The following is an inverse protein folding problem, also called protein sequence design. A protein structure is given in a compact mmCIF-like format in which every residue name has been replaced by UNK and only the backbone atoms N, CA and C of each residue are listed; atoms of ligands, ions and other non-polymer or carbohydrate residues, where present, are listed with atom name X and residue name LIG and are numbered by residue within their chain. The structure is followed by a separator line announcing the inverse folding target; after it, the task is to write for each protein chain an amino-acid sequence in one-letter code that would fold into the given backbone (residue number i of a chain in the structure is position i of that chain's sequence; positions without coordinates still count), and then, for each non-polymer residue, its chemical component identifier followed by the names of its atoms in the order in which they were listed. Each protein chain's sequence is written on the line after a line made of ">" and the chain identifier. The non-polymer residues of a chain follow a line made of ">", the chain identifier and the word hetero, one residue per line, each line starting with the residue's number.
data_IF_044776226318
#
_entry.id   IF_044776226318
#
_cell.length_a   1.000
_cell.length_b   1.000
_cell.length_c   1.000
_cell.angle_alpha   90.00
_cell.angle_beta   90.00
_cell.angle_gamma   90.00
#
_symmetry.space_group_name_H-M   'P 1'
#
loop_
_entity.id
_entity.type
_entity.pdbx_description
1 polymer ?
#
# COMPACT_ATOMS: atom_id res chain seq x y z
N UNK A 1 -17.68 -8.33 -0.60
CA UNK A 1 -17.15 -7.55 -0.30
C UNK A 1 -17.73 -6.77 -0.98
N UNK A 2 -17.37 -5.01 -0.59
CA UNK A 2 -18.36 -4.14 -1.38
C UNK A 2 -17.61 -3.85 -2.32
N UNK A 3 -18.32 -3.36 -3.22
CA UNK A 3 -17.53 -2.87 -4.59
C UNK A 3 -18.54 -1.60 -5.20
N UNK A 4 -18.03 -0.47 -5.27
CA UNK A 4 -18.68 0.37 -6.20
C UNK A 4 -18.03 0.84 -7.42
N UNK A 5 -18.54 1.40 -8.72
CA UNK A 5 -18.36 1.95 -10.01
C UNK A 5 -18.65 3.07 -9.74
N UNK A 6 -18.24 4.21 -10.74
CA UNK A 6 -18.57 5.41 -11.19
C UNK A 6 -17.92 6.05 -11.41
N UNK A 7 -17.73 7.64 -11.35
CA UNK A 7 -16.64 8.34 -12.96
C UNK A 7 -16.08 9.18 -11.72
N UNK A 8 -15.07 9.64 -11.51
CA UNK A 8 -13.68 10.47 -11.27
C UNK A 8 -13.43 11.52 -12.32
N UNK A 9 -13.65 13.24 -12.28
CA UNK A 9 -13.09 13.75 -13.43
C UNK A 9 -13.77 12.98 -14.68
N UNK A 10 -15.22 12.80 -15.10
CA UNK A 10 -15.26 12.41 -16.26
C UNK A 10 -14.68 10.96 -16.52
N UNK A 11 -13.88 10.41 -16.13
CA UNK A 11 -13.34 9.07 -16.56
C UNK A 11 -14.05 7.87 -15.27
N UNK A 12 -14.08 6.65 -16.29
CA UNK A 12 -14.74 5.50 -15.38
C UNK A 12 -13.80 4.95 -14.32
N UNK A 13 -13.98 5.14 -13.10
CA UNK A 13 -13.13 4.34 -11.82
C UNK A 13 -14.28 3.43 -10.95
N UNK A 14 -13.43 2.27 -10.25
CA UNK A 14 -13.98 1.12 -9.46
C UNK A 14 -13.25 1.33 -8.12
N UNK A 15 -13.81 1.31 -7.32
CA UNK A 15 -13.32 0.92 -5.52
C UNK A 15 -14.30 -0.12 -5.35
N UNK A 16 -12.81 -1.06 -4.91
CA UNK A 16 -13.57 -2.47 -4.67
C UNK A 16 -12.67 -2.80 -3.14
N UNK A 17 -13.16 -3.09 -1.76
CA UNK A 17 -12.59 -3.65 -0.67
C UNK A 17 -12.02 -5.44 -1.54
N UNK A 18 -10.54 -5.48 -0.61
CA UNK A 18 -10.02 -6.60 -1.14
C UNK A 18 -9.70 -7.55 0.29
N UNK A 19 -10.28 -7.17 1.45
CA UNK A 19 -10.38 -8.00 2.50
C UNK A 19 -9.01 -7.88 3.30
N UNK A 20 -8.38 -8.22 4.09
CA UNK A 20 -7.22 -8.28 4.73
C UNK A 20 -6.03 -9.57 4.61
N UNK A 21 -4.74 -9.02 3.90
CA UNK A 21 -3.70 -10.16 3.86
C UNK A 21 -3.95 -10.71 2.73
N UNK A 22 -2.23 -11.01 2.18
CA UNK A 22 -2.24 -11.34 0.88
C UNK A 22 -3.45 -12.30 -0.36
N UNK A 23 -3.47 -13.33 0.51
CA UNK A 23 -4.30 -14.29 0.29
C UNK A 23 -5.90 -14.15 -0.28
N UNK A 24 -6.00 -13.04 0.77
CA UNK A 24 -7.52 -12.53 0.56
C UNK A 24 -7.08 -11.47 -1.09
N UNK A 25 -6.62 -10.43 -0.54
CA UNK A 25 -6.06 -9.78 -1.58
C UNK A 25 -6.07 -10.22 -3.24
N UNK A 26 -5.50 -11.16 -2.97
CA UNK A 26 -4.66 -12.10 -4.15
C UNK A 26 -6.21 -12.13 -5.00
N UNK A 27 -6.97 -13.33 -4.42
CA UNK A 27 -8.28 -13.38 -5.29
C UNK A 27 -9.01 -12.28 -5.95
N UNK A 28 -8.80 -11.32 -4.87
CA UNK A 28 -9.49 -10.18 -5.62
C UNK A 28 -8.71 -9.22 -7.29
N UNK A 29 -7.63 -9.00 -6.73
CA UNK A 29 -7.12 -8.44 -8.17
C UNK A 29 -6.78 -9.48 -8.92
N UNK A 30 -6.98 -10.80 -8.78
CA UNK A 30 -7.07 -12.14 -10.38
C UNK A 30 -8.48 -11.62 -10.94
N UNK A 31 -9.31 -11.40 -9.97
CA UNK A 31 -10.94 -11.23 -10.32
C UNK A 31 -11.32 -9.93 -11.32
N UNK A 32 -10.40 -8.94 -10.29
CA UNK A 32 -10.41 -7.64 -10.95
C UNK A 32 -9.94 -7.40 -12.20
N UNK A 33 -8.82 -8.26 -12.78
CA UNK A 33 -7.62 -8.79 -14.00
C UNK A 33 -8.64 -9.39 -14.67
N UNK A 34 -9.37 -10.17 -14.32
CA UNK A 34 -10.42 -11.01 -15.19
C UNK A 34 -11.23 -10.03 -15.60
N UNK A 35 -12.08 -9.31 -15.33
CA UNK A 35 -12.74 -7.98 -15.29
C UNK A 35 -12.09 -7.23 -15.96
N UNK A 36 -11.11 -6.81 -16.70
CA UNK A 36 -10.27 -6.09 -17.34
C UNK A 36 -9.38 -4.73 -16.64
N UNK A 37 -9.60 -4.75 -15.37
CA UNK A 37 -8.58 -4.25 -14.75
C UNK A 37 -7.26 -3.60 -15.34
N UNK A 38 -6.74 -2.71 -15.81
CA UNK A 38 -5.42 -2.68 -16.31
C UNK A 38 -4.47 -1.77 -15.84
N UNK A 39 -5.11 -1.27 -14.63
CA UNK A 39 -4.03 -0.06 -13.59
C UNK A 39 -5.03 -0.62 -12.10
N UNK A 40 -4.67 -1.03 -11.23
CA UNK A 40 -4.81 -0.84 -9.45
C UNK A 40 -4.12 -0.14 -8.84
N UNK A 41 -5.19 0.90 -8.17
CA UNK A 41 -3.94 1.02 -6.78
C UNK A 41 -4.86 0.99 -5.29
N UNK A 42 -3.35 0.18 -4.48
CA UNK A 42 -4.41 -0.08 -3.38
C UNK A 42 -4.08 1.03 -2.57
N UNK A 43 -5.25 1.57 -1.75
CA UNK A 43 -5.65 2.76 -0.78
C UNK A 43 -5.67 2.29 0.58
N UNK A 44 -5.05 2.49 1.34
CA UNK A 44 -5.37 2.00 3.17
C UNK A 44 -4.34 2.22 3.91
N UNK A 45 -3.98 2.30 4.96
CA UNK A 45 -3.30 2.29 5.93
C UNK A 45 -1.87 1.47 6.55
N UNK A 46 -1.20 2.18 7.39
CA UNK A 46 0.63 1.62 7.35
C UNK A 46 0.36 1.82 8.72
N UNK A 47 1.38 0.76 9.18
CA UNK A 47 2.45 1.14 10.80
C UNK A 47 3.47 1.75 10.06
N UNK A 48 3.73 3.29 10.66
CA UNK A 48 5.02 3.66 10.73
C UNK A 48 6.08 3.00 11.00
N UNK A 49 7.31 2.66 10.18
CA UNK A 49 8.26 2.20 10.97
C UNK A 49 9.60 3.52 11.01
N UNK A 50 9.48 4.14 10.59
CA UNK A 50 10.80 5.07 10.31
C UNK A 50 10.62 5.88 11.82
N UNK A 51 11.56 6.77 12.50
CA UNK A 51 11.14 7.44 13.61
C UNK A 51 11.15 9.29 13.34
N UNK A 52 11.15 9.02 11.45
CA UNK A 52 10.80 10.51 11.38
C UNK A 52 9.52 10.28 10.79
N UNK A 53 8.33 9.89 11.14
CA UNK A 53 7.38 9.23 10.32
C UNK A 53 6.64 10.02 11.17
N UNK A 54 5.50 10.43 11.13
CA UNK A 54 4.34 11.13 11.91
C UNK A 54 2.66 10.43 11.63
N UNK A 55 1.93 10.33 12.42
CA UNK A 55 0.66 9.98 12.19
C UNK A 55 -0.17 10.76 10.87
N UNK A 56 -0.92 10.53 10.22
CA UNK A 56 -0.98 11.07 8.40
C UNK A 56 -0.39 11.76 7.71
N UNK A 57 0.86 11.00 7.94
CA UNK A 57 1.69 11.10 7.03
C UNK A 57 1.35 10.25 5.38
N UNK A 58 1.79 10.27 4.30
CA UNK A 58 1.31 9.96 3.65
C UNK A 58 2.90 8.57 2.88
N UNK A 59 2.80 7.61 2.63
CA UNK A 59 3.69 6.64 2.03
C UNK A 59 3.21 6.12 1.04
N UNK A 60 3.72 6.32 0.34
CA UNK A 60 4.30 5.79 -1.19
C UNK A 60 5.22 4.57 -1.88
N UNK A 61 4.40 4.10 -1.81
CA UNK A 61 5.29 2.36 -1.63
C UNK A 61 6.02 2.35 -3.30
N UNK A 62 7.57 2.31 -3.51
CA UNK A 62 8.36 1.86 -4.49
C UNK A 62 7.95 0.32 -5.03
N UNK A 63 8.34 0.02 -3.32
CA UNK A 63 8.34 -1.99 -3.73
C UNK A 63 8.19 -2.19 -2.09
N UNK A 64 7.55 -3.26 -2.10
CA UNK A 64 6.92 -4.47 -0.89
C UNK A 64 7.51 -5.10 -0.84
N UNK A 65 8.69 -5.44 0.29
CA UNK A 65 8.40 -6.72 0.52
C UNK A 65 7.95 -7.76 1.45
N UNK A 66 7.87 -9.03 1.28
CA UNK A 66 6.98 -9.49 1.74
C UNK A 66 7.63 -10.64 2.92
N UNK A 67 6.97 -10.64 4.21
CA UNK A 67 7.68 -11.60 4.93
C UNK A 67 6.68 -13.48 4.54
N UNK A 68 5.61 -12.98 4.54
CA UNK A 68 4.90 -13.98 4.15
C UNK A 68 5.27 -14.57 2.32
N UNK A 69 5.06 -15.92 2.06
CA UNK A 69 5.47 -16.68 0.96
C UNK A 69 4.18 -16.48 -0.13
N UNK A 70 3.30 -16.25 0.38
CA UNK A 70 2.23 -15.96 -0.90
C UNK A 70 2.51 -15.39 -2.10
N UNK A 71 2.85 -14.47 -2.23
CA UNK A 71 3.59 -13.53 -3.71
C UNK A 71 4.38 -14.64 -4.47
N UNK A 72 5.56 -15.02 -3.76
CA UNK A 72 6.78 -15.82 -4.41
C UNK A 72 5.87 -17.25 -4.96
N UNK A 73 5.31 -18.09 -4.51
CA UNK A 73 4.08 -19.19 -4.67
C UNK A 73 3.22 -18.70 -6.04
N UNK A 74 2.69 -17.19 -5.77
CA UNK A 74 1.57 -17.17 -6.79
C UNK A 74 2.46 -16.96 -8.22
N UNK A 75 3.84 -16.20 -8.10
CA UNK A 75 4.86 -15.94 -9.70
C UNK A 75 5.41 -17.66 -9.60
N UNK A 76 5.24 -18.12 -8.77
CA UNK A 76 6.45 -19.49 -8.78
C UNK A 76 7.44 -19.49 -8.97
N UNK A 77 8.50 -17.96 -8.41
CA UNK A 77 9.60 -17.29 -8.54
C UNK A 77 10.50 -17.06 -6.77
N UNK A 78 11.40 -17.99 -6.77
CA UNK A 78 12.03 -17.10 -5.22
C UNK A 78 12.70 -15.96 -5.80
N UNK A 79 12.84 -14.76 -4.87
CA UNK A 79 13.51 -13.46 -5.28
C UNK A 79 12.81 -13.03 -6.21
N UNK A 80 11.59 -12.68 -5.93
CA UNK A 80 10.69 -12.05 -6.84
C UNK A 80 11.06 -10.60 -5.77
N UNK A 81 11.56 -9.00 -6.47
CA UNK A 81 10.98 -8.26 -6.01
C UNK A 81 9.32 -7.80 -6.39
N UNK A 82 8.84 -7.75 -5.32
CA UNK A 82 7.16 -6.80 -6.10
C UNK A 82 7.47 -5.14 -5.65
N UNK A 83 7.61 -4.55 -6.88
CA UNK A 83 7.63 -3.23 -7.12
C UNK A 83 6.70 -2.76 -8.10
N UNK A 84 6.28 -1.25 -7.35
CA UNK A 84 5.18 -0.01 -7.95
C UNK A 84 5.50 0.37 -9.64
N UNK A 85 4.58 0.17 -10.76
CA UNK A 85 4.65 0.78 -11.73
C UNK A 85 5.35 2.47 -11.47
N UNK A 86 6.34 2.45 -12.19
CA UNK A 86 7.23 3.97 -11.76
C UNK A 86 6.53 5.60 -12.13
N UNK A 87 6.26 5.04 -13.38
CA UNK A 87 5.25 6.42 -13.88
C UNK A 87 3.89 7.02 -12.79
N UNK A 88 3.59 5.84 -12.16
CA UNK A 88 2.53 6.10 -11.26
C UNK A 88 3.01 6.53 -9.57
N UNK A 89 4.54 6.23 -9.27
CA UNK A 89 4.92 6.64 -8.22
C UNK A 89 5.07 7.89 -8.57
N UNK A 90 5.86 8.52 -9.65
CA UNK A 90 6.08 9.79 -10.16
C UNK A 90 4.30 10.55 -9.78
N UNK A 91 3.68 10.48 -10.25
CA UNK A 91 2.61 11.02 -10.38
C UNK A 91 1.98 11.15 -9.09
N UNK A 92 1.78 10.18 -8.52
CA UNK A 92 1.46 10.05 -6.65
C UNK A 92 2.03 10.87 -5.87
N UNK A 93 3.33 10.84 -6.21
CA UNK A 93 4.79 12.15 -5.64
C UNK A 93 4.27 13.10 -6.04
N UNK A 94 4.09 13.43 -7.08
CA UNK A 94 3.95 15.25 -7.38
C UNK A 94 2.97 15.63 -6.88
N UNK A 95 1.72 14.45 -7.17
CA UNK A 95 0.33 15.30 -6.92
C UNK A 95 0.62 15.70 -5.54
N UNK A 96 0.89 14.32 -4.42
CA UNK A 96 1.00 14.73 -2.76
C UNK A 96 1.39 15.30 -2.41
N UNK A 97 2.22 16.30 -2.77
CA UNK A 97 3.72 17.10 -2.47
C UNK A 97 3.07 18.66 -3.01
N UNK A 98 1.96 18.66 -3.93
CA UNK A 98 1.01 19.58 -4.29
C UNK A 98 0.36 20.42 -3.12
N UNK A 99 -0.24 19.09 -1.75
CA UNK A 99 -1.13 19.50 -0.64
C UNK A 99 -0.69 18.98 0.50
N UNK A 100 0.57 18.33 0.81
CA UNK A 100 1.59 18.19 1.86
C UNK A 100 3.23 18.04 1.31
N UNK A 101 4.14 18.49 2.36
CA UNK A 101 5.40 18.38 2.60
C UNK A 101 5.54 16.97 3.21
N UNK A 102 4.64 15.96 4.30
CA UNK A 102 4.51 14.76 4.90
C UNK A 102 4.61 13.79 3.85
N UNK A 103 4.82 13.97 2.67
CA UNK A 103 5.26 12.75 1.65
C UNK A 103 6.46 12.01 1.77
N UNK A 104 6.32 10.59 1.40
CA UNK A 104 7.50 9.75 2.07
C UNK A 104 7.35 8.69 0.75
N UNK A 105 8.36 8.32 0.28
CA UNK A 105 8.59 7.53 -1.15
C UNK A 105 9.71 6.60 -0.48
N UNK A 106 8.84 5.49 -0.95
CA UNK A 106 10.50 4.08 -0.04
C UNK A 106 9.78 2.93 -0.04
N UNK A 107 10.75 1.95 0.23
CA UNK A 107 10.35 0.56 0.24
C UNK A 107 8.94 0.54 1.47
N UNK A 108 8.04 -0.33 1.24
CA UNK A 108 7.33 -1.15 2.99
C UNK A 108 7.59 -2.72 2.71
N UNK A 109 7.25 -2.96 4.12
CA UNK A 109 7.09 -4.08 4.05
C UNK A 109 5.24 -5.27 4.28
N UNK A 110 5.07 -5.92 3.54
CA UNK A 110 3.87 -6.61 3.58
C UNK A 110 3.69 -7.60 4.59
N UNK A 111 3.06 -7.72 5.92
CA UNK A 111 3.28 -9.02 7.02
C UNK A 111 2.30 -9.57 6.53
N UNK A 112 2.32 -10.84 6.91
CA UNK A 112 1.44 -11.93 6.91
C UNK A 112 0.67 -12.02 8.27
N UNK A 113 1.46 -11.26 9.48
CA UNK A 113 1.01 -11.49 10.82
C UNK A 113 0.51 -9.97 11.25
N UNK A 114 -0.46 -10.00 12.06
CA UNK A 114 -1.10 -8.23 12.54
C UNK A 114 -0.34 -8.68 13.90
N UNK A 115 -0.41 -9.83 14.57
CA UNK A 115 0.10 -10.03 15.98
C UNK A 115 1.61 -11.02 15.72
N UNK A 116 2.65 -10.17 15.40
CA UNK A 116 3.83 -10.91 15.12
C UNK A 116 4.32 -11.25 16.78
N UNK A 117 5.02 -12.76 17.11
CA UNK A 117 5.27 -13.13 18.30
C UNK A 117 6.56 -12.51 18.34
N UNK A 118 7.44 -12.33 17.33
CA UNK A 118 8.58 -11.53 17.30
C UNK A 118 8.98 -10.55 17.52
N UNK A 119 9.56 -10.06 18.94
CA UNK A 119 9.19 -8.54 18.82
C UNK A 119 10.78 -8.16 18.29
N UNK A 120 11.55 -8.54 17.69
CA UNK A 120 12.62 -7.88 16.66
C UNK A 120 12.17 -7.86 15.20
N UNK A 121 11.12 -8.14 14.77
CA UNK A 121 10.52 -8.07 13.59
C UNK A 121 10.83 -6.96 12.81
N UNK A 122 9.91 -5.76 13.73
CA UNK A 122 9.86 -4.62 12.91
C UNK A 122 11.10 -3.73 13.45
N UNK A 123 11.75 -4.13 14.02
CA UNK A 123 13.22 -3.48 14.34
C UNK A 123 14.07 -3.54 13.19
N UNK A 124 14.48 -5.28 13.12
CA UNK A 124 14.92 -5.62 11.42
C UNK A 124 14.58 -4.76 10.41
N UNK A 125 12.82 -5.11 10.07
CA UNK A 125 12.69 -3.92 9.06
C UNK A 125 13.28 -2.35 8.95
N UNK A 126 13.11 -1.39 9.98
CA UNK A 126 13.59 -0.37 10.63
C UNK A 126 15.26 -0.04 9.80
N UNK A 127 15.45 -1.37 10.75
CA UNK A 127 17.24 -1.32 10.04
C UNK A 127 17.10 -1.07 8.64
N UNK A 128 16.70 -1.94 7.82
CA UNK A 128 16.80 -2.12 6.52
C UNK A 128 15.95 -0.89 5.75
N UNK A 129 15.86 0.29 6.62
CA UNK A 129 14.92 1.45 5.87
C UNK A 129 13.44 1.15 5.51
N UNK A 130 13.36 0.05 6.05
CA UNK A 130 11.60 0.15 4.96
C UNK A 130 10.88 1.47 6.21
N UNK A 131 9.67 2.00 4.92
CA UNK A 131 8.80 2.78 5.69
C UNK A 131 8.15 2.48 6.37
N UNK A 132 7.29 1.62 6.58
CA UNK A 132 5.61 1.00 7.04
C UNK A 132 5.46 0.08 6.86
N UNK A 133 4.55 -0.96 7.14
CA UNK A 133 3.98 -2.14 7.54
C UNK A 133 2.52 -1.89 6.92
N UNK A 134 2.52 -3.09 5.93
CA UNK A 134 0.85 -3.53 5.63
C UNK A 134 0.92 -4.54 5.40
N UNK A 135 -0.48 -5.21 4.80
CA UNK A 135 -0.57 -6.81 4.61
C UNK A 135 -1.05 -6.90 3.23
N UNK A 136 -0.75 -6.15 1.97
CA UNK A 136 -1.21 -6.21 0.77
C UNK A 136 -0.84 -6.02 -0.22
N UNK A 137 0.17 -5.23 -0.49
CA UNK A 137 1.17 -4.26 -1.40
C UNK A 137 1.91 -5.39 -2.34
N UNK A 138 2.55 -6.44 -1.45
CA UNK A 138 3.44 -7.66 -2.20
C UNK A 138 2.63 -8.61 -3.11
N UNK A 139 1.39 -8.63 -2.72
CA UNK A 139 0.62 -9.55 -3.81
C UNK A 139 0.31 -8.73 -4.73
N UNK A 140 -0.36 -7.02 -4.72
CA UNK A 140 -0.42 -6.24 -5.64
C UNK A 140 0.50 -6.09 -7.01
N UNK A 141 1.45 -5.83 -6.26
CA UNK A 141 2.50 -5.89 -7.30
C UNK A 141 3.02 -6.79 -8.12
N UNK A 142 2.93 -8.42 -7.23
CA UNK A 142 3.38 -9.49 -7.81
C UNK A 142 1.94 -9.46 -8.61
N UNK A 143 0.94 -9.67 -9.03
CA UNK A 143 -0.49 -10.05 -9.66
C UNK A 143 -0.23 -8.88 -10.73
N UNK A 144 0.40 -7.82 -10.91
CA UNK A 144 0.71 -6.50 -11.43
C UNK A 144 1.69 -7.07 -12.48
N UNK A 145 2.69 -7.59 -12.29
CA UNK A 145 4.28 -8.45 -12.79
C UNK A 145 3.48 -9.07 -13.20
N UNK A 146 3.10 -10.13 -12.90
CA UNK A 146 2.36 -11.95 -13.79
C UNK A 146 1.50 -11.12 -14.51
N UNK A 147 0.68 -9.96 -14.32
CA UNK A 147 -0.61 -10.17 -15.52
C UNK A 147 0.07 -8.74 -16.27
N UNK A 148 0.89 -8.21 -16.21
CA UNK A 148 1.18 -6.59 -17.42
C UNK A 148 0.46 -5.68 -17.09
N UNK A 149 -0.56 -5.65 -16.35
CA UNK A 149 -0.95 -4.69 -15.75
C UNK A 149 -0.20 -3.60 -14.33
N UNK A 150 -0.82 -2.11 -14.48
CA UNK A 150 -0.10 -1.25 -13.95
C UNK A 150 -0.32 -1.24 -12.13
N UNK A 151 0.27 -1.29 -11.37
CA UNK A 151 0.15 -1.16 -9.70
C UNK A 151 0.83 -0.26 -8.98
N UNK A 152 -0.02 0.29 -7.99
CA UNK A 152 0.10 1.54 -6.81
C UNK A 152 0.14 1.28 -5.59
N UNK A 153 0.71 1.19 -4.31
CA UNK A 153 0.17 0.98 -3.65
C UNK A 153 0.32 2.56 -2.36
N UNK A 154 -0.57 3.38 -1.73
CA UNK A 154 -0.53 4.25 -1.30
C UNK A 154 -1.23 4.24 0.20
N UNK A 155 -0.61 5.08 1.48
CA UNK A 155 -0.83 4.20 2.40
C UNK A 155 -1.16 5.67 3.46
N UNK A 156 -1.80 6.00 4.55
CA UNK A 156 -1.45 6.85 5.47
C UNK A 156 -1.38 5.84 6.72
N UNK A 157 -0.34 7.11 7.27
CA UNK A 157 0.54 6.25 8.89
C UNK A 157 -0.98 6.41 9.70
N UNK A 158 -1.33 5.41 10.15
CA UNK A 158 -2.18 5.02 11.06
C UNK A 158 -1.71 5.02 12.87
N UNK A 159 -0.42 4.59 12.78
CA UNK A 159 0.10 4.61 14.12
C UNK A 159 2.18 4.32 13.91
N UNK A 160 2.39 4.67 14.56
CA UNK A 160 4.13 4.96 14.32
C UNK A 160 4.28 3.45 15.74
N UNK A 161 5.13 2.53 15.15
CA UNK A 161 5.73 1.47 15.83
C UNK A 161 7.05 2.17 16.37
N UNK A 162 6.71 2.22 17.45
CA UNK A 162 7.99 2.64 18.74
C UNK A 162 9.25 1.54 18.44
N UNK A 163 10.80 1.77 18.44
CA UNK A 163 11.33 1.16 19.11
C UNK A 163 10.93 -0.36 20.35
N UNK A 164 10.14 0.03 20.75
CA UNK A 164 9.39 -0.67 22.06
C UNK A 164 8.05 -1.34 21.32
N UNK A 165 7.79 -1.11 20.59
CA UNK A 165 6.61 -1.72 19.48
C UNK A 165 5.93 -1.51 20.67
N UNK A 166 5.34 -0.42 21.25
CA UNK A 166 4.25 0.37 21.64
C UNK A 166 3.49 1.25 20.75
N UNK A 167 2.36 0.48 19.62
CA UNK A 167 2.40 1.46 18.74
C UNK A 167 1.51 2.80 19.33
N UNK A 168 1.53 4.11 18.68
CA UNK A 168 0.66 4.95 19.04
C UNK A 168 -0.12 5.27 18.11
N UNK A 169 -1.19 5.15 18.49
CA UNK A 169 -2.11 5.54 17.47
C UNK A 169 -3.18 6.99 17.03
N UNK A 170 -3.14 7.45 16.04
CA UNK A 170 -3.79 8.33 15.44
C UNK A 170 -5.23 8.65 16.13
N UNK A 171 -5.95 9.55 16.47
CA UNK A 171 -7.41 9.70 16.10
C UNK A 171 -7.78 9.33 15.00
N UNK A 172 -9.30 8.42 15.40
CA UNK A 172 -10.17 8.77 13.92
C UNK A 172 -10.68 9.39 12.92
N UNK A 173 -10.37 10.91 14.13
CA UNK A 173 -10.90 12.13 13.14
C UNK A 173 -9.44 12.72 12.00
N UNK A 174 -8.33 12.31 12.63
CA UNK A 174 -7.27 12.94 11.98
C UNK A 174 -6.74 11.71 11.04
N UNK A 175 -6.93 10.43 11.34
CA UNK A 175 -6.66 9.58 10.42
C UNK A 175 -7.54 9.24 9.18
N UNK A 176 -9.50 9.91 9.54
CA UNK A 176 -9.85 10.26 8.38
C UNK A 176 -9.53 11.05 7.76
N UNK A 177 -9.35 12.44 7.99
CA UNK A 177 -8.52 13.84 6.99
C UNK A 177 -7.62 12.93 6.24
N UNK A 178 -6.50 12.17 6.92
CA UNK A 178 -5.59 11.97 5.88
C UNK A 178 -6.00 10.91 5.07
N UNK A 179 -6.72 9.91 5.53
CA UNK A 179 -7.45 9.07 4.10
C UNK A 179 -8.08 9.39 3.23
N UNK A 180 -9.21 10.55 3.45
CA UNK A 180 -10.04 11.23 2.37
C UNK A 180 -9.15 12.22 1.66
N UNK A 181 -7.52 12.77 2.21
CA UNK A 181 -6.54 13.18 0.81
C UNK A 181 -6.05 12.25 0.12
N UNK A 182 -5.77 11.61 0.75
CA UNK A 182 -4.61 10.05 -0.15
C UNK A 182 -6.21 9.84 -0.71
N UNK A 183 -7.16 9.52 -0.75
CA UNK A 183 -8.02 9.05 -1.45
C UNK A 183 -8.41 10.18 -2.84
N UNK A 184 -8.43 11.27 -2.30
CA UNK A 184 -8.34 11.84 -3.67
C UNK A 184 -7.58 11.96 -4.33
N UNK A 185 -6.23 11.87 -4.17
CA UNK A 185 -4.88 11.87 -4.88
C UNK A 185 -4.98 10.61 -5.39
N UNK A 186 -5.72 9.77 -4.96
CA UNK A 186 -5.27 8.19 -5.36
C UNK A 186 -6.18 8.06 -6.63
N UNK A 187 -7.47 8.87 -6.47
CA UNK A 187 -8.67 8.78 -7.62
C UNK A 187 -7.72 9.83 -8.84
N UNK A 188 -7.01 11.14 -8.43
CA UNK A 188 -6.20 11.62 -9.83
C UNK A 188 -5.31 10.60 -10.46
N UNK A 189 -4.65 9.90 -9.63
CA UNK A 189 -3.73 8.82 -10.05
C UNK A 189 -4.17 8.19 -10.76
N UNK A 190 -4.88 7.42 -10.88
CA UNK A 190 -6.09 6.37 -11.50
C UNK A 190 -6.55 6.57 -12.71
N UNK A 191 -6.79 8.25 -12.81
CA UNK A 191 -7.73 8.60 -13.65
C UNK A 191 -6.27 9.43 -14.56
N UNK A 192 -5.45 9.48 -14.51
CA UNK A 192 -3.66 10.19 -14.85
C UNK A 192 -3.79 9.82 -16.66
#
# INVERSE_FOLDING_TARGET
>A
MLGFTGTFEGKPISVQSTGMGTPSAGIVFEELVMLGATRMIRVGTTGGLQPFLQMADTVIAVSASSDDRTPMRYAAMDGLAPTATFSLVETAARLSREVSDRVFVGPIVTSGLFYDPDPDTFNRWRGLKHLGVEMEASMLYTVAAVKGVEALAMMTVSDVIAPDNEPVRISDEDLKKGVDQMMRIACRVAVS
#
